data_IF_155782056130
#
_entry.id   IF_155782056130
#
_cell.length_a   1.000
_cell.length_b   1.000
_cell.length_c   1.000
_cell.angle_alpha   90.00
_cell.angle_beta   90.00
_cell.angle_gamma   90.00
#
_symmetry.space_group_name_H-M   'P 1'
#
loop_
_entity.id
_entity.type
_entity.pdbx_description
1 polymer ?
#
# COMPACT_ATOMS: atom_id res chain seq x y z
N UNK A 1 2.48 8.94 -38.38
CA UNK A 1 3.23 9.32 -37.49
C UNK A 1 2.89 8.42 -36.38
N UNK A 2 3.45 7.23 -36.95
CA UNK A 2 2.84 5.56 -36.47
C UNK A 2 3.74 4.96 -35.95
N UNK A 3 5.21 5.37 -35.28
CA UNK A 3 6.49 4.70 -35.16
C UNK A 3 7.20 5.11 -33.32
N UNK A 4 5.49 5.75 -32.57
CA UNK A 4 5.69 6.17 -31.32
C UNK A 4 5.67 4.71 -30.28
N UNK A 5 5.32 3.49 -31.03
CA UNK A 5 5.07 2.44 -29.50
C UNK A 5 5.01 1.31 -30.64
N UNK A 6 5.84 1.08 -31.06
CA UNK A 6 6.11 -0.76 -31.40
C UNK A 6 6.47 -1.83 -30.65
N UNK A 7 6.41 -1.46 -29.09
CA UNK A 7 6.67 -2.22 -28.04
C UNK A 7 5.13 -2.81 -27.31
N UNK A 8 4.28 -1.96 -27.99
CA UNK A 8 2.89 -1.96 -27.14
C UNK A 8 2.28 -3.25 -27.17
N UNK A 9 2.35 -4.26 -28.34
CA UNK A 9 1.70 -6.00 -27.96
C UNK A 9 3.08 -6.48 -26.79
N UNK A 10 3.99 -6.89 -26.63
CA UNK A 10 4.83 -6.79 -25.81
C UNK A 10 4.78 -6.58 -24.30
N UNK A 11 4.32 -5.30 -24.12
CA UNK A 11 4.04 -4.66 -22.82
C UNK A 11 2.70 -5.18 -22.08
N UNK A 12 2.00 -5.50 -23.47
CA UNK A 12 0.42 -5.83 -22.87
C UNK A 12 0.19 -6.86 -22.61
N UNK A 13 1.12 -8.01 -23.55
CA UNK A 13 1.34 -9.75 -22.93
C UNK A 13 2.15 -9.63 -21.44
N UNK A 14 3.11 -9.62 -21.49
CA UNK A 14 3.96 -9.27 -20.02
C UNK A 14 3.07 -8.47 -18.80
N UNK A 15 2.44 -7.92 -18.99
CA UNK A 15 1.55 -6.87 -17.83
C UNK A 15 0.49 -8.20 -17.67
N UNK A 16 -0.06 -8.83 -18.97
CA UNK A 16 -1.28 -9.93 -18.64
C UNK A 16 -0.54 -11.28 -17.48
N UNK A 17 0.14 -11.72 -18.09
CA UNK A 17 0.88 -12.89 -17.61
C UNK A 17 1.73 -12.18 -16.38
N UNK A 18 2.10 -11.11 -15.98
CA UNK A 18 2.53 -10.78 -14.82
C UNK A 18 1.36 -10.63 -13.84
N UNK A 19 0.22 -10.07 -14.58
CA UNK A 19 -1.31 -9.93 -13.46
C UNK A 19 -1.96 -11.66 -13.43
N UNK A 20 -1.80 -12.42 -14.21
CA UNK A 20 -1.89 -13.96 -13.65
C UNK A 20 -1.29 -14.06 -12.53
N UNK A 21 -0.16 -14.14 -12.47
CA UNK A 21 1.33 -14.13 -11.57
C UNK A 21 0.48 -13.47 -10.10
N UNK A 22 0.30 -12.80 -9.98
CA UNK A 22 0.05 -11.65 -9.27
C UNK A 22 -1.21 -11.97 -8.36
N UNK A 23 -2.46 -12.81 -8.66
CA UNK A 23 -3.38 -13.21 -8.44
C UNK A 23 -2.97 -14.73 -7.30
N UNK A 24 -2.07 -15.60 -7.64
CA UNK A 24 -1.94 -16.71 -6.33
C UNK A 24 -0.73 -15.88 -5.95
N UNK A 25 0.07 -14.78 -6.21
CA UNK A 25 1.22 -14.32 -5.39
C UNK A 25 0.38 -13.48 -4.01
N UNK A 26 -0.67 -12.97 -4.67
CA UNK A 26 -1.56 -11.92 -3.45
C UNK A 26 -2.11 -12.90 -2.48
N UNK A 27 -2.41 -13.96 -3.46
CA UNK A 27 -3.34 -14.70 -2.21
C UNK A 27 -2.34 -15.73 -1.29
N UNK A 28 -0.98 -15.77 -1.60
CA UNK A 28 0.09 -16.62 -0.98
C UNK A 28 0.60 -15.61 0.25
N UNK A 29 0.69 -14.45 -0.53
CA UNK A 29 0.94 -13.63 0.59
C UNK A 29 -0.02 -13.14 2.02
N UNK A 30 -0.83 -13.23 1.27
CA UNK A 30 -2.20 -12.90 2.04
C UNK A 30 -2.47 -14.13 3.00
N UNK A 31 -2.47 -14.73 3.06
CA UNK A 31 -2.39 -16.52 3.75
C UNK A 31 -1.32 -16.02 4.81
N UNK A 32 0.02 -15.97 4.26
CA UNK A 32 0.68 -16.08 4.96
C UNK A 32 1.19 -14.95 5.85
N UNK A 33 0.24 -13.65 6.03
CA UNK A 33 -0.07 -12.27 6.80
C UNK A 33 -0.94 -12.77 7.47
N UNK A 34 -2.05 -13.41 7.21
CA UNK A 34 -2.93 -13.62 7.75
C UNK A 34 -2.36 -14.75 9.08
N UNK A 35 -1.40 -16.13 8.82
CA UNK A 35 -1.13 -16.56 9.92
C UNK A 35 -0.71 -16.35 10.81
N UNK A 36 0.73 -15.01 10.13
CA UNK A 36 1.57 -14.12 10.82
C UNK A 36 0.99 -13.57 12.10
N UNK A 37 0.05 -12.88 11.58
CA UNK A 37 -1.06 -12.02 12.76
C UNK A 37 -1.97 -12.92 13.22
N UNK A 38 -1.91 -13.74 13.29
CA UNK A 38 -2.46 -14.89 14.50
C UNK A 38 -1.74 -15.05 15.25
N UNK A 39 -0.29 -14.72 15.43
CA UNK A 39 0.47 -15.31 16.17
C UNK A 39 1.31 -13.89 17.33
N UNK A 40 0.92 -12.80 16.17
CA UNK A 40 0.99 -11.77 16.85
C UNK A 40 -0.42 -11.07 18.09
N UNK A 41 0.01 -10.74 19.06
CA UNK A 41 -0.51 -10.69 20.15
C UNK A 41 -1.16 -8.85 19.77
N UNK A 42 -2.78 -8.26 20.08
CA UNK A 42 -3.21 -7.83 20.02
C UNK A 42 -2.91 -6.49 19.98
N UNK A 43 -2.06 -6.03 21.58
CA UNK A 43 -1.49 -5.34 21.81
C UNK A 43 0.16 -4.92 21.38
N UNK A 44 0.52 -5.04 20.29
CA UNK A 44 1.45 -5.12 19.52
C UNK A 44 1.05 -4.33 17.82
N UNK A 45 0.26 -2.95 18.00
CA UNK A 45 -0.15 -2.41 17.29
C UNK A 45 1.42 -1.90 15.92
N UNK A 46 2.05 -1.53 16.59
CA UNK A 46 3.12 -1.91 15.73
C UNK A 46 3.93 -2.63 14.81
N UNK A 47 4.13 -4.01 15.30
CA UNK A 47 4.10 -5.07 14.90
C UNK A 47 3.33 -5.55 13.85
N UNK A 48 2.33 -5.08 14.20
CA UNK A 48 0.78 -5.76 12.99
C UNK A 48 1.37 -4.81 12.14
N UNK A 49 1.30 -3.45 12.24
CA UNK A 49 1.54 -2.72 10.95
C UNK A 49 2.62 -2.66 10.39
N UNK A 50 3.51 -3.09 10.44
CA UNK A 50 4.69 -3.40 9.99
C UNK A 50 4.76 -4.90 9.24
N UNK A 51 4.23 -5.94 9.85
CA UNK A 51 4.38 -6.99 9.28
C UNK A 51 3.11 -6.78 8.20
N UNK A 52 2.24 -6.12 8.06
CA UNK A 52 0.97 -5.84 7.06
C UNK A 52 1.90 -4.89 6.01
N UNK A 53 2.73 -4.13 6.29
CA UNK A 53 3.45 -3.10 5.62
C UNK A 53 4.33 -4.07 4.64
N UNK A 54 5.02 -4.58 5.25
CA UNK A 54 6.21 -5.65 5.02
C UNK A 54 5.80 -6.76 3.79
N UNK A 55 4.50 -6.91 3.77
CA UNK A 55 3.74 -7.98 3.40
C UNK A 55 3.13 -7.28 1.98
N UNK A 56 2.86 -5.94 1.80
CA UNK A 56 2.87 -5.05 1.01
C UNK A 56 3.84 -4.91 -0.15
N UNK A 57 5.01 -4.88 0.74
CA UNK A 57 5.95 -4.35 0.09
C UNK A 57 6.72 -5.95 -0.38
N UNK A 58 6.75 -6.84 -0.42
CA UNK A 58 7.23 -7.90 -1.11
C UNK A 58 6.03 -8.14 -2.27
N UNK A 59 4.96 -8.36 -1.76
CA UNK A 59 4.11 -8.24 -2.91
C UNK A 59 4.13 -7.47 -4.31
N UNK A 60 4.68 -5.84 -3.85
CA UNK A 60 5.25 -4.85 -4.69
C UNK A 60 6.44 -5.60 -5.90
N UNK A 61 7.23 -5.64 -4.74
CA UNK A 61 8.52 -6.36 -5.49
C UNK A 61 8.64 -7.42 -5.98
N UNK A 62 7.69 -8.32 -5.57
CA UNK A 62 7.50 -10.03 -6.14
C UNK A 62 6.49 -9.57 -7.88
N UNK A 63 5.73 -8.93 -7.86
CA UNK A 63 5.02 -8.18 -8.86
C UNK A 63 5.98 -7.61 -10.07
N UNK A 64 6.61 -6.32 -9.42
CA UNK A 64 7.83 -6.28 -10.41
C UNK A 64 8.71 -6.54 -11.06
N UNK A 65 9.30 -7.19 -10.12
CA UNK A 65 10.36 -9.01 -10.39
C UNK A 65 9.93 -9.70 -11.57
N UNK A 66 8.54 -10.44 -11.23
CA UNK A 66 7.52 -11.14 -12.24
C UNK A 66 7.52 -10.40 -13.49
N UNK A 67 7.22 -9.17 -13.80
CA UNK A 67 7.01 -7.94 -14.84
C UNK A 67 8.46 -7.96 -15.87
N UNK A 68 9.07 -7.71 -14.84
CA UNK A 68 10.69 -7.57 -15.56
C UNK A 68 11.06 -8.92 -16.34
N UNK A 69 11.05 -9.91 -15.34
CA UNK A 69 11.17 -11.47 -15.79
C UNK A 69 10.03 -11.74 -17.31
N UNK A 70 8.90 -11.31 -17.13
CA UNK A 70 8.44 -11.72 -18.38
C UNK A 70 8.37 -10.76 -19.89
N UNK A 71 8.96 -9.67 -19.59
CA UNK A 71 9.12 -8.41 -20.73
C UNK A 71 10.62 -9.02 -21.18
N UNK A 72 11.77 -9.44 -20.22
CA UNK A 72 12.77 -9.97 -20.88
C UNK A 72 12.62 -11.11 -21.51
N UNK A 73 11.78 -11.81 -21.09
CA UNK A 73 11.87 -13.65 -22.15
C UNK A 73 11.20 -13.43 -23.26
N UNK A 74 9.88 -12.47 -23.29
CA UNK A 74 9.77 -11.81 -24.74
C UNK A 74 10.67 -11.37 -25.79
N UNK A 75 11.39 -10.62 -25.90
CA UNK A 75 12.33 -10.02 -25.95
C UNK A 75 13.36 -10.79 -26.49
N UNK A 76 13.92 -12.21 -25.71
CA UNK A 76 15.09 -13.53 -26.27
C UNK A 76 14.25 -14.57 -27.20
N UNK A 77 12.58 -14.28 -26.69
CA UNK A 77 11.84 -15.22 -27.57
C UNK A 77 11.93 -15.14 -28.82
N UNK A 78 11.41 -13.29 -28.99
CA UNK A 78 11.17 -12.63 -30.48
C UNK A 78 12.60 -13.02 -31.59
N UNK A 79 13.38 -13.05 -30.94
CA UNK A 79 14.74 -12.81 -31.24
C UNK A 79 15.40 -14.36 -31.59
N UNK A 80 15.07 -15.27 -31.30
CA UNK A 80 15.51 -16.94 -31.13
C UNK A 80 14.53 -16.86 -32.30
N UNK A 81 12.62 -16.59 -32.39
CA UNK A 81 11.81 -16.93 -32.89
C UNK A 81 12.29 -16.35 -34.31
N UNK A 82 12.12 -15.34 -34.70
CA UNK A 82 12.92 -14.54 -36.27
C UNK A 82 13.87 -15.80 -36.72
N UNK A 83 14.98 -16.00 -36.01
CA UNK A 83 16.20 -17.46 -36.45
C UNK A 83 15.14 -18.72 -36.75
N UNK A 84 14.61 -19.22 -35.94
CA UNK A 84 13.63 -20.11 -36.01
C UNK A 84 12.87 -20.21 -37.46
N UNK A 85 12.20 -19.01 -37.41
CA UNK A 85 11.37 -18.74 -38.67
C UNK A 85 11.77 -18.92 -39.72
N UNK A 86 13.27 -18.33 -39.71
CA UNK A 86 13.90 -18.32 -41.13
C UNK A 86 14.23 -20.03 -40.93
N UNK A 87 14.19 -20.57 -40.29
CA UNK A 87 14.86 -22.05 -40.72
C UNK A 87 13.54 -23.27 -40.92
N UNK A 88 12.36 -22.86 -40.44
CA UNK A 88 10.94 -23.23 -40.57
C UNK A 88 10.89 -22.84 -42.22
N UNK A 89 10.96 -21.99 -42.42
CA UNK A 89 10.96 -21.55 -44.42
C UNK A 89 11.26 -22.75 -45.16
N UNK A 90 12.49 -23.50 -44.58
CA UNK A 90 13.31 -24.11 -45.53
C UNK A 90 12.61 -25.96 -45.42
N UNK A 91 11.48 -25.86 -44.39
CA UNK A 91 10.78 -27.15 -44.58
C UNK A 91 9.12 -27.24 -44.89
N UNK A 92 8.94 -28.43 -45.16
CA UNK A 92 7.54 -28.61 -45.80
C UNK A 92 6.37 -28.78 -44.93
N UNK A 93 5.34 -28.07 -44.99
CA UNK A 93 4.21 -28.74 -43.58
C UNK A 93 3.39 -29.80 -44.03
N UNK A 94 3.83 -30.88 -44.44
CA UNK A 94 2.88 -32.10 -45.33
C UNK A 94 2.57 -33.31 -44.11
N UNK A 95 2.87 -32.82 -42.39
CA UNK A 95 2.59 -33.71 -41.68
C UNK A 95 2.17 -33.77 -40.49
N UNK A 96 0.98 -33.60 -40.23
CA UNK A 96 0.61 -33.67 -38.59
C UNK A 96 -0.34 -32.71 -38.10
N UNK A 97 -1.71 -32.62 -38.33
CA UNK A 97 -2.41 -32.41 -37.17
C UNK A 97 -3.68 -34.02 -36.85
N UNK A 98 -3.76 -34.24 -35.93
CA UNK A 98 -5.17 -34.29 -34.91
C UNK A 98 -5.23 -34.73 -34.10
N UNK A 99 -5.16 -34.12 -32.99
CA UNK A 99 -5.60 -34.62 -31.39
C UNK A 99 -4.79 -33.45 -30.30
N UNK A 100 -4.76 -32.37 -30.86
CA UNK A 100 -4.37 -31.77 -30.02
C UNK A 100 -4.94 -31.88 -28.35
N UNK A 101 -4.09 -31.62 -27.16
CA UNK A 101 -4.92 -31.87 -25.82
C UNK A 101 -5.52 -31.26 -25.79
N UNK A 102 -6.43 -31.59 -24.50
CA UNK A 102 -7.33 -30.56 -24.21
C UNK A 102 -6.90 -28.82 -23.44
N UNK A 103 -5.26 -28.82 -23.05
CA UNK A 103 -5.03 -27.96 -22.71
C UNK A 103 -4.62 -26.59 -23.76
N UNK A 104 -4.10 -27.48 -25.24
CA UNK A 104 -4.02 -26.25 -26.15
C UNK A 104 -5.65 -26.02 -26.40
N UNK A 105 -6.59 -26.53 -25.88
CA UNK A 105 -7.90 -25.62 -26.57
C UNK A 105 -8.35 -24.72 -25.28
N UNK A 106 -7.83 -25.18 -24.24
CA UNK A 106 -7.65 -24.05 -22.98
C UNK A 106 -6.34 -22.71 -23.24
N UNK A 107 -5.54 -23.35 -23.74
CA UNK A 107 -4.45 -22.39 -24.17
C UNK A 107 -5.00 -20.86 -25.39
N UNK A 108 -5.54 -21.87 -26.26
CA UNK A 108 -5.97 -21.17 -27.78
C UNK A 108 -7.49 -20.26 -27.01
N UNK A 109 -8.47 -20.90 -26.12
CA UNK A 109 -9.15 -19.83 -25.46
C UNK A 109 -8.83 -18.84 -24.50
N UNK A 110 -7.95 -19.04 -23.91
CA UNK A 110 -7.03 -18.19 -22.59
C UNK A 110 -6.78 -17.08 -23.57
N UNK A 111 -5.76 -17.33 -24.59
CA UNK A 111 -5.29 -15.95 -25.42
C UNK A 111 -6.04 -15.44 -26.21
N UNK A 112 -7.31 -15.97 -27.15
CA UNK A 112 -8.54 -15.19 -26.93
C UNK A 112 -8.97 -13.98 -26.62
N UNK A 113 -9.59 -14.36 -24.97
CA UNK A 113 -9.96 -13.68 -24.09
C UNK A 113 -9.09 -13.05 -23.03
N UNK A 114 -7.74 -13.07 -23.57
CA UNK A 114 -6.69 -11.92 -22.51
C UNK A 114 -7.05 -11.10 -21.96
N UNK A 115 -7.76 -10.29 -23.18
CA UNK A 115 -8.00 -8.64 -23.15
C UNK A 115 -9.02 -8.85 -22.03
N UNK A 116 -10.37 -9.62 -21.85
CA UNK A 116 -11.90 -8.98 -21.18
C UNK A 116 -10.86 -10.07 -20.26
N UNK A 117 -10.49 -11.01 -19.66
CA UNK A 117 -9.78 -11.33 -18.40
C UNK A 117 -9.04 -10.58 -17.68
N UNK A 118 -7.90 -9.19 -18.44
CA UNK A 118 -7.52 -8.05 -17.80
C UNK A 118 -8.31 -7.00 -17.53
N UNK A 119 -9.13 -7.31 -18.21
CA UNK A 119 -10.20 -5.75 -18.06
C UNK A 119 -11.00 -6.14 -16.89
N UNK A 120 -11.51 -7.15 -16.54
CA UNK A 120 -12.34 -7.40 -14.94
C UNK A 120 -11.53 -7.16 -14.42
N UNK A 121 -9.65 -7.89 -14.21
CA UNK A 121 -9.12 -8.23 -13.03
C UNK A 121 -8.39 -6.67 -12.93
N UNK A 122 -8.25 -5.65 -13.71
CA UNK A 122 -8.24 -4.22 -13.60
C UNK A 122 -9.04 -3.71 -12.72
N UNK A 123 -9.98 -4.02 -13.16
CA UNK A 123 -11.62 -3.43 -12.82
C UNK A 123 -11.37 -4.22 -11.25
N UNK A 124 -11.36 -5.30 -10.88
CA UNK A 124 -11.14 -5.35 -9.71
C UNK A 124 -10.27 -4.83 -8.62
N UNK A 125 -9.22 -4.47 -8.93
CA UNK A 125 -7.54 -4.37 -8.66
C UNK A 125 -8.40 -2.55 -8.11
N UNK A 126 -9.09 -1.99 -9.19
CA UNK A 126 -9.44 -0.42 -9.11
C UNK A 126 -9.94 -0.32 -8.25
N UNK A 127 -11.31 -1.10 -8.13
CA UNK A 127 -12.43 -1.35 -7.13
C UNK A 127 -11.74 -1.26 -5.59
N UNK A 128 -10.72 -2.14 -5.23
CA UNK A 128 -10.07 -2.57 -4.45
C UNK A 128 -9.02 -1.54 -3.72
N UNK A 129 -8.34 -0.76 -4.78
CA UNK A 129 -7.41 0.28 -4.65
C UNK A 129 -8.60 1.78 -4.31
N UNK A 130 -9.64 1.78 -5.11
CA UNK A 130 -10.16 2.94 -4.32
C UNK A 130 -11.11 2.60 -3.09
N UNK A 131 -11.22 1.38 -2.81
CA UNK A 131 -11.43 0.43 -0.86
C UNK A 131 -10.70 1.45 0.04
N UNK A 132 -9.57 0.64 -0.33
CA UNK A 132 -8.25 1.26 0.14
C UNK A 132 -8.20 2.71 0.53
N UNK A 133 -8.37 3.64 -0.35
CA UNK A 133 -7.74 4.68 -1.03
C UNK A 133 -9.19 5.28 0.29
N UNK A 134 -10.31 4.87 0.15
CA UNK A 134 -11.38 5.41 0.71
C UNK A 134 -11.50 5.10 2.28
N UNK A 135 -10.69 3.86 2.86
CA UNK A 135 -10.70 3.88 4.08
C UNK A 135 -9.63 4.74 4.91
N UNK A 136 -8.57 4.95 4.18
CA UNK A 136 -7.29 5.98 4.30
C UNK A 136 -7.85 7.15 4.47
N UNK A 137 -9.01 7.38 3.52
CA UNK A 137 -9.03 8.86 2.96
C UNK A 137 -10.38 9.18 4.66
N UNK A 138 -11.27 8.03 5.15
CA UNK A 138 -11.73 7.98 6.24
C UNK A 138 -11.59 8.34 7.07
N UNK A 139 -10.77 7.01 7.57
CA UNK A 139 -9.75 7.64 8.66
C UNK A 139 -8.89 8.64 8.63
N UNK A 140 -8.38 9.57 7.91
CA UNK A 140 -7.78 10.33 8.31
C UNK A 140 -8.75 11.77 7.89
N UNK A 141 -9.94 11.43 7.80
CA UNK A 141 -11.24 12.26 7.98
C UNK A 141 -11.44 12.84 9.18
N UNK A 142 -11.89 11.25 9.92
CA UNK A 142 -12.02 11.12 10.91
C UNK A 142 -10.86 11.78 12.29
N UNK A 143 -9.59 11.89 11.82
CA UNK A 143 -8.46 12.56 12.18
C UNK A 143 -8.62 13.88 12.45
N UNK A 144 -9.20 14.93 11.43
CA UNK A 144 -8.97 16.29 11.11
C UNK A 144 -10.43 16.68 11.18
N UNK A 145 -11.78 16.10 11.26
CA UNK A 145 -12.91 16.74 12.05
C UNK A 145 -13.12 16.94 13.18
N UNK A 146 -13.47 17.88 13.39
CA UNK A 146 -14.08 18.66 15.01
C UNK A 146 -12.84 18.79 16.00
N UNK A 147 -11.84 19.54 15.05
CA UNK A 147 -10.96 20.20 15.84
C UNK A 147 -11.34 21.50 16.35
N UNK A 148 -11.95 22.06 17.74
CA UNK A 148 -11.97 22.90 18.54
C UNK A 148 -10.92 23.66 18.91
N UNK A 149 -11.19 25.06 19.22
CA UNK A 149 -10.22 25.81 19.96
C UNK A 149 -9.58 25.54 21.18
N UNK A 150 -8.58 25.45 21.45
CA UNK A 150 -8.04 25.12 22.98
C UNK A 150 -7.74 26.46 23.56
N UNK A 151 -8.49 26.43 25.41
CA UNK A 151 -8.61 27.50 25.46
C UNK A 151 -7.05 27.95 25.79
N UNK A 152 -7.07 29.55 26.25
CA UNK A 152 -6.03 30.46 26.15
C UNK A 152 -5.04 29.66 27.40
N UNK A 153 -5.78 29.13 28.45
CA UNK A 153 -4.85 28.74 30.03
C UNK A 153 -3.81 27.39 29.31
N UNK A 154 -4.31 27.01 28.20
CA UNK A 154 -3.50 25.52 27.89
C UNK A 154 -2.54 25.79 26.95
N UNK A 155 -3.01 27.14 26.05
CA UNK A 155 -1.57 27.47 24.87
C UNK A 155 -0.41 27.99 26.05
N UNK A 156 -1.21 29.01 27.46
CA UNK A 156 -0.01 28.85 28.41
C UNK A 156 0.87 28.18 28.94
N UNK A 157 0.02 26.73 29.31
CA UNK A 157 0.51 25.58 29.89
C UNK A 157 1.82 24.97 28.67
N UNK A 158 1.34 24.46 27.19
CA UNK A 158 1.90 24.41 26.43
C UNK A 158 3.49 24.91 26.26
N UNK A 159 3.05 26.45 25.93
CA UNK A 159 4.81 27.25 25.96
C UNK A 159 5.53 26.73 27.00
N UNK A 160 4.96 26.83 28.14
CA UNK A 160 5.87 26.51 29.17
C UNK A 160 6.01 24.99 29.22
N UNK A 161 5.94 23.89 28.90
CA UNK A 161 6.24 22.76 28.76
C UNK A 161 7.70 22.94 27.44
N UNK A 162 7.11 23.34 26.16
CA UNK A 162 7.66 23.39 25.58
C UNK A 162 9.50 24.02 25.66
N UNK A 163 9.22 25.05 26.55
CA UNK A 163 10.48 25.62 26.92
C UNK A 163 11.14 24.83 27.81
N UNK A 164 10.77 24.24 28.59
CA UNK A 164 11.27 23.54 29.75
C UNK A 164 11.90 22.59 28.81
N UNK A 165 10.99 21.58 28.01
CA UNK A 165 11.50 20.52 27.15
C UNK A 165 12.42 20.84 25.98
N UNK A 166 13.01 22.33 25.36
CA UNK A 166 13.51 22.78 24.68
C UNK A 166 13.26 22.29 23.49
N UNK A 167 11.83 22.20 22.99
CA UNK A 167 11.46 21.97 21.97
C UNK A 167 11.27 23.10 21.12
N UNK A 168 12.58 23.18 20.03
CA UNK A 168 12.06 23.91 18.88
C UNK A 168 11.16 23.91 17.57
N UNK A 169 10.14 22.98 18.01
CA UNK A 169 9.57 22.58 16.47
C UNK A 169 7.99 23.37 16.89
N UNK A 170 7.61 23.54 16.16
CA UNK A 170 6.19 24.53 16.27
C UNK A 170 4.80 23.26 16.39
N UNK A 171 4.57 23.40 17.60
CA UNK A 171 3.68 21.94 18.31
C UNK A 171 2.03 22.80 18.36
N UNK A 172 1.35 22.20 17.55
CA UNK A 172 -0.54 22.50 17.68
C UNK A 172 -0.84 21.74 18.25
N UNK A 173 -1.53 22.88 19.38
CA UNK A 173 -2.68 21.52 20.34
C UNK A 173 -4.30 21.78 19.60
N UNK A 174 -4.63 20.87 19.55
CA UNK A 174 -6.05 20.57 18.91
C UNK A 174 -6.91 19.75 20.00
N UNK A 175 -8.07 20.70 20.75
CA UNK A 175 -9.64 19.65 21.25
C UNK A 175 -10.26 18.81 19.89
N UNK A 176 -10.24 17.62 20.27
CA UNK A 176 -10.78 16.56 19.15
C UNK A 176 -12.04 15.96 19.86
N UNK A 177 -13.32 16.26 19.07
CA UNK A 177 -14.36 14.87 19.73
C UNK A 177 -14.37 13.41 19.35
N UNK A 178 -13.34 13.25 18.58
CA UNK A 178 -13.55 11.50 17.81
C UNK A 178 -12.20 11.09 18.26
N UNK A 179 -11.31 11.61 18.93
CA UNK A 179 -10.33 10.77 20.02
C UNK A 179 -10.62 10.72 21.10
N UNK A 180 -10.29 9.76 21.40
CA UNK A 180 -10.84 8.94 23.15
C UNK A 180 -9.69 8.93 24.09
N UNK A 181 -8.23 8.89 23.88
CA UNK A 181 -7.14 9.10 24.35
C UNK A 181 -6.07 10.12 23.74
N UNK A 182 -5.40 11.07 24.64
CA UNK A 182 -4.50 12.33 24.06
C UNK A 182 -3.44 11.32 23.08
N UNK A 183 -2.97 12.12 21.75
CA UNK A 183 -2.16 11.46 21.30
C UNK A 183 -1.46 12.66 19.92
N UNK A 184 -0.18 12.24 19.50
CA UNK A 184 0.97 13.17 19.02
C UNK A 184 0.56 12.15 17.69
N UNK A 185 0.67 13.32 15.99
CA UNK A 185 0.62 13.50 15.06
C UNK A 185 1.38 13.83 14.19
N UNK A 186 2.30 13.68 13.09
CA UNK A 186 2.98 14.40 12.21
C UNK A 186 4.08 14.70 12.62
N UNK A 187 5.42 14.23 11.46
CA UNK A 187 6.59 14.00 11.52
C UNK A 187 6.95 15.33 11.83
N UNK A 188 6.85 16.51 10.28
CA UNK A 188 7.55 17.55 10.12
C UNK A 188 6.78 18.36 11.32
N UNK A 189 5.40 18.76 11.45
CA UNK A 189 4.69 19.52 12.02
C UNK A 189 3.88 18.90 12.99
N UNK A 190 4.09 18.54 14.43
CA UNK A 190 3.84 17.76 14.73
C UNK A 190 2.24 18.43 15.82
N UNK A 191 1.76 17.56 16.30
CA UNK A 191 -0.46 18.26 16.30
C UNK A 191 -0.77 17.04 17.95
N UNK A 192 -0.49 17.79 18.52
CA UNK A 192 -1.19 17.20 20.25
C UNK A 192 -2.43 17.11 19.87
N UNK A 193 -3.46 16.03 20.01
CA UNK A 193 -4.83 16.20 19.99
C UNK A 193 -5.20 15.78 21.27
N UNK A 194 -5.98 16.48 21.92
CA UNK A 194 -7.00 15.91 23.03
C UNK A 194 -7.94 15.65 23.19
N UNK A 195 -8.77 14.78 23.74
CA UNK A 195 -9.84 14.48 23.62
C UNK A 195 -10.99 15.48 24.53
N UNK A 196 -12.05 15.96 23.81
CA UNK A 196 -12.68 17.46 24.31
C UNK A 196 -13.28 16.80 25.95
N UNK A 197 -13.75 15.76 25.56
CA UNK A 197 -14.31 14.80 27.31
C UNK A 197 -13.40 14.57 27.93
N UNK A 198 -11.76 14.84 28.33
CA UNK A 198 -11.09 15.22 28.99
C UNK A 198 -10.72 16.61 29.35
N UNK A 199 -10.52 17.38 28.14
CA UNK A 199 -10.11 18.92 28.64
C UNK A 199 -11.01 19.62 30.07
N UNK A 200 -12.10 18.87 29.78
CA UNK A 200 -13.78 19.55 30.44
C UNK A 200 -13.42 18.91 32.04
N UNK A 201 -13.01 18.21 32.46
CA UNK A 201 -12.78 17.17 33.44
C UNK A 201 -10.95 17.33 34.24
N UNK A 202 -9.98 17.58 33.68
CA UNK A 202 -9.00 17.86 33.89
C UNK A 202 -8.49 19.11 34.64
N UNK A 203 -7.80 19.25 35.75
CA UNK A 203 -7.42 19.66 36.62
C UNK A 203 -5.80 20.95 35.48
N UNK A 204 -5.45 22.30 36.04
CA UNK A 204 -4.30 22.41 35.15
C UNK A 204 -2.97 21.58 35.45
N UNK A 205 -2.78 21.31 36.63
CA UNK A 205 -1.40 20.24 36.90
C UNK A 205 -2.02 18.95 35.98
N UNK A 206 -2.67 18.24 36.20
CA UNK A 206 -3.12 17.01 35.04
C UNK A 206 -2.71 17.60 33.65
N UNK A 207 -3.24 18.38 33.26
CA UNK A 207 -2.98 18.81 31.51
C UNK A 207 -1.74 18.89 31.40
N UNK A 208 -0.72 19.80 32.59
CA UNK A 208 0.62 20.18 32.43
C UNK A 208 1.04 18.94 32.63
N UNK A 209 0.70 17.86 33.38
CA UNK A 209 1.28 16.21 33.24
C UNK A 209 0.90 15.47 31.87
N UNK A 210 0.39 15.36 31.53
CA UNK A 210 -0.68 14.58 30.01
C UNK A 210 0.66 15.30 29.16
N UNK A 211 0.47 16.77 29.16
CA UNK A 211 0.83 17.27 27.73
C UNK A 211 2.69 17.11 27.95
N UNK A 212 3.61 17.13 29.04
CA UNK A 212 4.71 16.82 29.21
C UNK A 212 4.69 15.77 28.43
N UNK A 213 4.23 14.96 28.68
CA UNK A 213 4.19 13.09 28.66
C UNK A 213 4.25 13.22 27.19
N UNK A 214 3.56 13.57 26.17
CA UNK A 214 3.10 13.81 25.39
C UNK A 214 4.24 14.51 24.48
N UNK A 215 4.83 15.38 24.79
CA UNK A 215 5.68 16.66 24.51
C UNK A 215 7.08 15.56 24.51
N UNK A 216 6.93 14.82 25.34
CA UNK A 216 8.28 13.70 25.78
C UNK A 216 7.96 12.72 24.66
N UNK A 217 7.81 12.13 24.34
CA UNK A 217 7.18 11.46 23.36
C UNK A 217 8.02 12.29 21.49
N UNK A 218 7.17 13.39 21.59
CA UNK A 218 7.60 13.84 20.74
C UNK A 218 9.49 14.72 20.18
N UNK A 219 9.54 15.17 21.62
CA UNK A 219 11.00 15.33 21.61
C UNK A 219 11.76 13.82 21.34
N UNK A 220 11.67 12.88 21.80
CA UNK A 220 11.95 11.64 21.42
C UNK A 220 12.16 10.83 20.21
N UNK A 221 11.31 11.45 19.65
CA UNK A 221 10.60 11.25 18.11
C UNK A 221 10.10 9.70 17.86
N UNK A 222 8.91 9.86 19.21
CA UNK A 222 8.55 8.16 18.84
C UNK A 222 7.48 7.61 18.31
N UNK A 223 6.99 9.34 17.51
CA UNK A 223 5.91 9.13 16.04
C UNK A 223 6.27 8.41 15.17
N UNK A 224 7.65 7.93 15.33
CA UNK A 224 8.45 6.86 13.65
C UNK A 224 8.28 5.93 14.48
N UNK A 225 7.82 5.18 15.16
CA UNK A 225 8.09 3.98 15.30
C UNK A 225 6.73 3.19 16.43
#
# INVERSE_FOLDING_TARGET
MDHLFPQTPELIYAIGWALMHALWQGLLIYALLRLALRFIPGNYSSLRYYTALSALGVLIGWFGSTLLYQYNNMMLQQDAGNAVATTMFIYDPGTGIETAPVWNKLLVWYSMHTGAIVGLYITGMLLLACRLLYNLFLVNKLRTTGLSDVPDQWMGILSKCCQTLQINKNIRLHLSEIVSVPMVMGALKPVVLMPIALAGNLSLQETETILLHELAHIKRNDYLL
#
